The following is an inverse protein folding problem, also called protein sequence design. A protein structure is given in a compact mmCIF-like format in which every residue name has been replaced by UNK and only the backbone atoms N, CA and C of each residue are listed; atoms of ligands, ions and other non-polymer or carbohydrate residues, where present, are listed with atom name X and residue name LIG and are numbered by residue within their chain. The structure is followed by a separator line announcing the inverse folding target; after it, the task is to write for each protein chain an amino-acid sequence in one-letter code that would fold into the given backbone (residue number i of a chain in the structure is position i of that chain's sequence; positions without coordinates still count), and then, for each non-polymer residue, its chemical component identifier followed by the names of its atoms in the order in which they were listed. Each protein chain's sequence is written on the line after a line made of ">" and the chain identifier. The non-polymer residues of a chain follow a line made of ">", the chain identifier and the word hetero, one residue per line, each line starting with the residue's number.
data_IF_525477925492
#
_entry.id   IF_525477925492
#
_cell.length_a   1.000
_cell.length_b   1.000
_cell.length_c   1.000
_cell.angle_alpha   90.00
_cell.angle_beta   90.00
_cell.angle_gamma   90.00
#
_symmetry.space_group_name_H-M   'P 1'
#
loop_
_entity.id
_entity.type
_entity.pdbx_description
1 polymer ?
#
# COMPACT_ATOMS: atom_id res chain seq x y z
N UNK A 1 -1.65 11.49 -9.92
CA UNK A 1 -1.52 11.24 -9.10
C UNK A 1 -0.14 11.25 -8.25
N UNK A 2 0.73 11.47 -7.45
CA UNK A 2 1.74 10.66 -6.97
C UNK A 2 2.60 10.31 -7.90
N UNK A 3 2.69 10.85 -9.19
CA UNK A 3 3.81 10.48 -9.94
C UNK A 3 3.33 9.27 -10.93
N UNK A 4 2.78 8.35 -10.91
CA UNK A 4 2.17 7.35 -11.77
C UNK A 4 0.68 7.03 -11.72
N UNK A 5 0.45 7.03 -13.10
CA UNK A 5 -0.88 6.49 -13.19
C UNK A 5 -0.86 4.73 -13.50
N UNK A 6 -1.90 4.28 -12.82
CA UNK A 6 -2.13 2.87 -12.84
C UNK A 6 -2.92 2.55 -14.23
N UNK A 7 -1.69 2.09 -15.25
CA UNK A 7 -2.11 1.57 -16.70
C UNK A 7 -3.29 0.12 -16.56
N UNK A 8 -3.45 -0.95 -15.62
CA UNK A 8 -3.90 -2.14 -15.66
C UNK A 8 -5.74 -1.97 -15.07
N UNK A 9 -6.14 -3.31 -15.32
CA UNK A 9 -7.45 -2.84 -15.08
C UNK A 9 -7.75 -2.04 -13.37
N UNK A 10 -8.88 -1.64 -12.96
CA UNK A 10 -9.20 -1.87 -11.50
C UNK A 10 -9.68 -3.04 -10.96
N UNK A 11 -8.63 -3.86 -10.52
CA UNK A 11 -9.51 -5.83 -10.36
C UNK A 11 -8.60 -5.90 -8.82
N UNK A 12 -9.08 -5.21 -7.85
CA UNK A 12 -8.23 -5.19 -6.58
C UNK A 12 -9.95 -5.03 -5.35
N UNK A 13 -11.20 -5.43 -6.04
CA UNK A 13 -11.84 -5.43 -5.21
C UNK A 13 -12.04 -6.82 -3.99
N UNK A 14 -12.53 -6.55 -2.73
CA UNK A 14 -12.13 -7.88 -1.78
C UNK A 14 -12.59 -9.08 -2.58
N UNK A 15 -13.76 -8.93 -3.41
CA UNK A 15 -14.05 -10.17 -3.79
C UNK A 15 -13.42 -10.83 -5.00
N UNK A 16 -12.54 -10.59 -5.20
CA UNK A 16 -11.39 -11.13 -5.97
C UNK A 16 -10.24 -11.70 -5.77
N UNK A 17 -9.88 -11.14 -4.47
CA UNK A 17 -8.87 -11.58 -3.53
C UNK A 17 -8.51 -13.29 -2.94
N UNK A 18 -9.64 -13.42 -2.60
CA UNK A 18 -9.78 -14.74 -1.44
C UNK A 18 -9.30 -15.80 -2.29
N UNK A 19 -8.14 -16.82 -1.84
CA UNK A 19 -7.90 -17.89 -2.90
C UNK A 19 -7.22 -18.11 -3.89
N UNK A 20 -7.40 -16.64 -4.57
CA UNK A 20 -6.72 -17.01 -6.48
C UNK A 20 -4.97 -15.94 -5.99
N UNK A 21 -4.39 -16.43 -7.12
CA UNK A 21 -2.85 -15.95 -6.81
C UNK A 21 -2.88 -14.74 -7.47
N UNK A 22 -2.94 -13.76 -7.37
CA UNK A 22 -2.79 -12.18 -7.97
C UNK A 22 -1.41 -12.42 -8.35
N UNK A 23 -1.66 -11.97 -10.10
CA UNK A 23 -0.11 -11.57 -10.89
C UNK A 23 0.37 -10.48 -10.11
N UNK A 24 1.13 -10.14 -9.51
CA UNK A 24 2.09 -8.93 -9.07
C UNK A 24 2.66 -7.88 -10.34
N UNK A 25 1.91 -6.84 -10.31
CA UNK A 25 2.07 -5.93 -11.72
C UNK A 25 2.63 -4.42 -10.58
N UNK A 26 3.20 -3.31 -11.47
CA UNK A 26 3.19 -2.13 -11.04
C UNK A 26 1.84 -1.19 -10.14
N UNK A 27 1.33 -0.97 -11.16
CA UNK A 27 -0.22 -0.89 -10.95
C UNK A 27 -0.78 -1.21 -9.82
N UNK A 28 -1.02 -2.84 -9.73
CA UNK A 28 -1.32 -2.72 -8.78
C UNK A 28 -1.24 -2.80 -6.96
N UNK A 29 0.55 -2.49 -7.08
CA UNK A 29 1.66 -2.46 -5.88
C UNK A 29 1.28 -1.39 -5.74
N UNK A 30 1.27 -0.14 -7.00
CA UNK A 30 0.96 1.32 -6.48
C UNK A 30 -0.51 1.75 -5.83
N UNK A 31 -1.40 1.19 -6.28
CA UNK A 31 -2.68 1.38 -5.79
C UNK A 31 -3.04 0.67 -4.67
N UNK A 32 -2.53 -0.47 -4.27
CA UNK A 32 -2.24 -1.36 -2.75
C UNK A 32 -1.22 0.42 -2.52
N UNK A 33 0.09 0.63 -2.50
CA UNK A 33 0.64 1.78 -1.47
C UNK A 33 -0.45 3.11 -1.07
N UNK A 34 -1.13 3.44 -2.45
CA UNK A 34 -1.70 4.50 -1.93
C UNK A 34 -2.87 4.10 -1.36
N UNK A 35 -3.27 3.05 -0.99
CA UNK A 35 -4.69 2.80 -0.17
C UNK A 35 -4.07 2.19 1.26
N UNK A 36 -3.51 1.62 1.38
CA UNK A 36 -2.84 0.70 2.25
C UNK A 36 -1.04 0.52 2.79
N UNK A 37 -0.80 1.58 2.30
CA UNK A 37 0.56 1.88 2.42
C UNK A 37 0.78 1.99 3.99
N UNK A 38 0.75 2.89 4.70
CA UNK A 38 0.75 2.77 6.18
C UNK A 38 0.88 1.16 6.99
N UNK A 39 0.47 0.45 6.62
CA UNK A 39 -0.01 -0.83 6.48
C UNK A 39 1.07 -2.02 6.40
N UNK A 40 1.91 -1.65 5.11
CA UNK A 40 2.80 -2.06 4.35
C UNK A 40 2.21 -3.20 3.36
N UNK A 41 1.14 -2.93 3.33
CA UNK A 41 0.10 -4.03 2.09
C UNK A 41 0.64 -4.08 0.78
N UNK A 42 1.36 -3.17 0.23
CA UNK A 42 1.93 -3.57 -0.97
C UNK A 42 3.23 -4.58 -0.90
N UNK A 43 3.96 -4.21 0.30
CA UNK A 43 5.35 -5.48 0.18
C UNK A 43 4.81 -6.75 0.56
N UNK A 44 3.39 -6.51 1.28
CA UNK A 44 3.24 -8.73 1.38
C UNK A 44 2.24 -8.71 -0.17
N UNK A 45 2.11 -8.05 -1.07
CA UNK A 45 1.43 -8.70 -2.06
C UNK A 45 2.79 -8.43 -2.84
N UNK A 46 3.98 -7.68 -2.72
CA UNK A 46 5.42 -7.95 -3.56
C UNK A 46 6.23 -9.39 -2.91
N UNK A 47 5.64 -10.05 -1.87
CA UNK A 47 6.13 -11.48 -0.96
C UNK A 47 7.36 -10.87 -0.22
N UNK A 48 7.14 -9.22 0.07
CA UNK A 48 8.51 -9.43 1.33
C UNK A 48 7.56 -8.83 2.24
N UNK A 49 7.60 -9.74 3.34
CA UNK A 49 6.99 -9.88 4.22
C UNK A 49 7.53 -9.31 5.68
N UNK A 50 8.83 -9.49 5.75
CA UNK A 50 9.98 -8.61 6.18
C UNK A 50 9.66 -6.82 6.61
N UNK A 51 9.95 -6.26 5.23
CA UNK A 51 9.93 -5.02 4.67
C UNK A 51 8.09 -4.75 5.13
N UNK A 52 6.92 -5.65 4.96
CA UNK A 52 5.80 -5.24 5.43
C UNK A 52 5.90 -5.17 7.08
N UNK A 53 5.97 -5.44 7.86
CA UNK A 53 6.13 -6.10 9.10
C UNK A 53 7.30 -4.65 9.26
N UNK A 54 7.86 -4.32 8.84
CA UNK A 54 8.82 -2.97 9.36
C UNK A 54 7.72 -1.88 9.11
N UNK A 55 6.88 -1.94 8.39
CA UNK A 55 6.06 -0.84 8.25
C UNK A 55 4.97 -0.45 9.25
N UNK A 56 5.07 -1.58 10.62
CA UNK A 56 4.29 -1.36 11.71
C UNK A 56 5.12 -0.68 12.84
N UNK A 57 6.53 -0.56 12.58
CA UNK A 57 7.26 0.30 13.59
C UNK A 57 7.15 2.01 13.99
N UNK A 58 6.58 2.74 12.50
CA UNK A 58 5.91 3.87 12.68
C UNK A 58 4.41 4.10 12.79
N UNK A 59 4.39 2.43 13.20
CA UNK A 59 2.34 2.97 13.02
C UNK A 59 2.49 2.83 14.77
N UNK A 60 3.22 1.87 15.52
CA UNK A 60 3.11 1.68 16.53
C UNK A 60 3.39 3.24 17.46
N UNK A 61 4.55 4.06 16.93
CA UNK A 61 4.91 5.52 17.52
C UNK A 61 3.78 5.90 17.92
N UNK A 62 2.45 6.07 17.17
CA UNK A 62 1.46 6.75 16.87
C UNK A 62 0.53 6.35 18.40
N UNK A 63 0.72 5.16 19.35
CA UNK A 63 0.71 5.49 20.76
C UNK A 63 2.43 5.41 21.33
N UNK A 64 3.54 4.79 20.98
CA UNK A 64 4.76 5.53 21.82
C UNK A 64 4.57 6.96 22.39
N UNK A 65 4.55 7.52 21.48
CA UNK A 65 5.08 9.22 21.26
C UNK A 65 4.29 10.06 22.14
N UNK A 66 2.62 9.75 21.88
CA UNK A 66 1.89 10.20 22.90
C UNK A 66 2.38 10.02 24.52
N UNK A 67 2.52 8.74 24.34
CA UNK A 67 2.49 8.37 25.85
C UNK A 67 3.67 8.98 26.90
N UNK A 68 5.21 9.16 26.05
CA UNK A 68 6.28 9.20 26.17
C UNK A 68 6.54 10.46 26.00
N UNK A 69 5.82 11.60 24.99
CA UNK A 69 6.20 12.69 24.96
C UNK A 69 5.13 14.04 25.32
N UNK A 70 4.14 13.41 25.84
CA UNK A 70 2.47 13.99 25.74
C UNK A 70 1.90 14.09 24.59
N UNK A 71 0.62 14.00 24.62
CA UNK A 71 -0.13 14.12 23.34
C UNK A 71 0.28 15.62 22.81
N UNK A 72 0.27 16.75 22.91
CA UNK A 72 0.35 17.58 22.00
C UNK A 72 1.71 17.83 21.38
N UNK A 73 3.10 17.11 21.77
CA UNK A 73 4.38 17.09 21.25
C UNK A 73 3.99 15.72 20.16
N UNK A 74 3.54 14.50 20.84
CA UNK A 74 3.99 13.16 20.28
C UNK A 74 2.94 12.55 19.40
N UNK A 75 1.82 13.41 19.51
CA UNK A 75 0.92 12.74 18.64
C UNK A 75 1.12 13.45 16.74
N UNK A 76 1.42 14.87 17.42
CA UNK A 76 1.84 15.34 15.77
C UNK A 76 3.15 14.73 14.93
N UNK A 77 4.14 14.05 15.91
CA UNK A 77 5.29 13.33 15.34
C UNK A 77 5.53 12.47 14.96
N UNK A 78 4.22 11.29 15.90
CA UNK A 78 3.72 10.54 15.23
C UNK A 78 3.10 10.41 13.47
N UNK A 79 2.20 10.80 13.81
CA UNK A 79 1.06 11.49 12.61
C UNK A 79 2.60 11.78 11.32
N UNK A 80 3.32 12.71 11.76
CA UNK A 80 4.27 13.20 10.71
C UNK A 80 4.95 11.68 10.48
N UNK A 81 5.72 11.00 11.25
CA UNK A 81 6.43 10.12 11.00
C UNK A 81 5.51 8.75 9.71
N UNK A 82 4.37 8.86 9.91
CA UNK A 82 3.27 7.93 9.27
C UNK A 82 3.14 8.33 8.25
N UNK A 83 2.77 9.90 7.97
CA UNK A 83 3.04 10.38 6.72
C UNK A 83 3.99 9.94 5.85
N UNK A 84 5.56 10.76 6.41
CA UNK A 84 6.42 10.01 5.73
C UNK A 84 6.54 8.99 5.18
N UNK A 85 6.57 7.49 6.01
CA UNK A 85 6.99 6.37 5.77
C UNK A 85 6.07 6.07 4.49
N UNK A 86 4.42 6.46 4.86
CA UNK A 86 3.57 5.99 3.84
C UNK A 86 3.39 7.06 2.37
N UNK A 87 4.13 8.51 2.14
CA UNK A 87 4.64 8.73 0.96
C UNK A 87 5.49 7.84 0.39
N UNK A 88 6.88 7.65 1.11
CA UNK A 88 8.13 7.20 1.07
C UNK A 88 7.46 5.81 0.21
N UNK A 89 6.20 4.93 0.37
CA UNK A 89 5.75 3.95 -0.15
C UNK A 89 5.25 3.84 -1.31
N UNK A 90 4.60 4.72 -1.69
CA UNK A 90 3.92 5.70 -2.45
C UNK A 90 5.10 5.89 -3.76
N UNK A 91 5.80 6.75 -3.09
CA UNK A 91 6.80 6.78 -3.95
C UNK A 91 8.07 5.98 -4.68
N UNK A 92 8.09 4.71 -4.24
CA UNK A 92 8.54 3.93 -4.25
C UNK A 92 8.03 3.05 -4.90
N UNK A 93 7.18 2.77 -5.40
CA UNK A 93 6.29 2.30 -6.20
C UNK A 93 6.14 2.87 -7.19
N UNK A 94 5.59 4.37 -7.15
CA UNK A 94 5.88 5.14 -8.57
C UNK A 94 7.16 5.19 -9.41
N UNK A 95 8.29 4.88 -9.20
CA UNK A 95 9.69 5.39 -9.32
C UNK A 95 10.16 3.49 -9.49
N UNK A 96 9.52 2.67 -8.84
CA UNK A 96 9.80 1.05 -9.31
C UNK A 96 9.83 1.30 -11.09
N UNK A 97 10.81 0.29 -11.98
CA UNK A 97 10.42 -0.22 -13.32
C UNK A 97 9.46 -1.11 -13.29
N UNK A 98 9.05 -1.35 -15.06
CA UNK A 98 7.80 -2.31 -14.61
C UNK A 98 8.16 -3.72 -14.98
N UNK A 99 9.65 -3.84 -15.65
CA UNK A 99 10.36 -5.15 -15.42
C UNK A 99 11.04 -5.29 -14.15
N UNK A 100 10.75 -4.68 -12.81
CA UNK A 100 11.26 -5.08 -11.61
C UNK A 100 11.39 -6.53 -11.27
N UNK A 101 12.28 -6.97 -10.52
CA UNK A 101 12.14 -8.79 -10.17
C UNK A 101 11.38 -8.77 -9.41
N UNK A 102 11.04 -7.99 -8.54
CA UNK A 102 9.78 -8.00 -7.41
C UNK A 102 8.35 -8.20 -7.55
N UNK A 103 8.19 -7.44 -9.04
CA UNK A 103 6.82 -7.97 -10.22
C UNK A 103 6.96 -9.19 -10.55
N UNK A 104 7.85 -9.88 -10.88
CA UNK A 104 7.81 -11.12 -11.70
C UNK A 104 6.83 -12.05 -10.64
N UNK A 105 5.91 -12.83 -11.44
CA UNK A 105 5.18 -13.71 -10.80
C UNK A 105 3.73 -13.56 -9.64
N UNK A 106 3.46 -14.25 -9.14
CA UNK A 106 2.63 -13.90 -8.36
C UNK A 106 2.58 -13.83 -6.63
N UNK A 107 1.69 -13.25 -5.51
CA UNK A 107 1.41 -13.23 -4.77
C UNK A 107 1.39 -14.97 -4.09
N UNK A 108 1.98 -14.81 -2.44
CA UNK A 108 2.11 -15.68 -1.65
C UNK A 108 0.78 -16.43 -1.71
N UNK A 109 0.27 -18.05 -1.34
CA UNK A 109 -1.02 -18.43 -0.75
C UNK A 109 -1.28 -17.76 0.51
N UNK A 110 -0.61 -17.32 1.48
CA UNK A 110 -0.89 -16.51 2.71
C UNK A 110 -1.12 -14.89 2.29
N UNK A 111 -1.09 -14.39 1.10
CA UNK A 111 -2.03 -12.68 1.16
C UNK A 111 -2.96 -12.63 1.44
N UNK A 112 -3.56 -13.00 1.11
CA UNK A 112 -5.29 -12.76 1.15
C UNK A 112 -5.14 -12.77 3.05
N UNK A 113 -4.63 -13.15 3.77
CA UNK A 113 -4.60 -13.49 5.48
C UNK A 113 -3.82 -12.81 5.76
N UNK A 114 -2.76 -12.02 5.02
CA UNK A 114 -1.92 -11.18 5.41
C UNK A 114 -2.69 -9.11 5.45
N UNK A 115 -3.40 -9.65 4.49
CA UNK A 115 -3.88 -8.27 3.41
C UNK A 115 -5.61 -8.31 4.30
N UNK A 116 -6.45 -9.00 4.60
CA UNK A 116 -7.76 -8.93 4.58
C UNK A 116 -7.93 -8.73 6.25
N UNK A 117 -6.81 -8.50 7.10
CA UNK A 117 -6.92 -7.84 8.75
C UNK A 117 -6.86 -7.10 8.36
N UNK A 118 -5.70 -5.97 7.88
CA UNK A 118 -5.11 -4.69 7.56
C UNK A 118 -5.81 -3.76 6.93
N UNK A 119 -6.42 -4.34 5.48
CA UNK A 119 -7.50 -3.59 4.66
C UNK A 119 -8.08 -3.21 5.01
N UNK A 120 -9.05 -3.99 5.60
CA UNK A 120 -10.73 -3.37 5.43
C UNK A 120 -10.68 -2.28 6.20
N UNK A 121 -9.94 -1.25 6.85
CA UNK A 121 -9.55 0.04 7.53
C UNK A 121 -9.37 1.36 6.51
N UNK A 122 -8.90 1.04 5.05
CA UNK A 122 -8.08 1.55 4.55
C UNK A 122 -8.95 2.32 3.28
N UNK A 123 -8.27 2.90 2.20
CA UNK A 123 -9.20 3.17 1.22
C UNK A 123 -9.19 2.41 0.14
N UNK A 124 -9.45 1.29 0.54
CA UNK A 124 -9.48 -0.06 -0.44
C UNK A 124 -10.44 0.02 -1.48
N UNK A 125 -10.12 -0.44 -2.77
CA UNK A 125 -11.27 -0.34 -3.37
C UNK A 125 -11.59 1.04 -3.88
N UNK A 126 -11.27 2.25 -3.82
CA UNK A 126 -11.60 3.36 -4.03
C UNK A 126 -10.42 3.87 -5.21
N UNK A 127 -11.11 3.92 -7.08
CA UNK A 127 -10.20 4.87 -7.91
C UNK A 127 -9.89 5.78 -7.83
N UNK A 128 -8.99 6.14 -7.32
CA UNK A 128 -8.86 7.56 -7.62
C UNK A 128 -8.20 8.38 -8.97
N UNK A 129 -7.93 7.12 -9.82
CA UNK A 129 -7.65 7.17 -11.05
C UNK A 129 -8.76 7.15 -12.61
N UNK A 130 -9.87 6.88 -11.88
CA UNK A 130 -10.71 6.87 -12.70
C UNK A 130 -11.23 8.02 -13.60
N UNK A 131 -10.79 9.49 -13.02
CA UNK A 131 -11.39 10.57 -14.09
C UNK A 131 -9.79 10.94 -15.41
N UNK A 132 -8.47 10.27 -14.71
CA UNK A 132 -7.48 9.99 -15.50
C UNK A 132 -7.11 9.11 -16.74
N UNK A 133 -8.45 7.91 -16.34
CA UNK A 133 -8.37 6.77 -17.32
C UNK A 133 -9.50 6.82 -18.48
N UNK A 134 -10.30 7.82 -18.07
CA UNK A 134 -11.61 8.34 -18.95
C UNK A 134 -11.13 9.21 -19.94
N UNK A 135 -10.29 10.16 -19.15
CA UNK A 135 -9.83 11.18 -20.60
C UNK A 135 -8.32 10.79 -21.33
N UNK A 136 -7.76 9.40 -21.06
CA UNK A 136 -6.80 8.89 -22.34
C UNK A 136 -7.59 7.89 -23.12
N UNK A 137 -8.37 7.57 -22.58
CA UNK A 137 -9.43 6.51 -23.89
C UNK A 137 -10.25 7.70 -24.90
N UNK A 138 -10.55 8.74 -24.89
CA UNK A 138 -10.73 9.89 -25.65
C UNK A 138 -9.47 10.22 -26.29
#
# INVERSE_FOLDING_TARGET
>A
MFGYVPTGPFNMTDEETEGVAIPRTKSRAYMIAVWAGPWGAHQFFLNNPVAGYLHWIPVTMLAAFPSWLGFGTGLPLAVLLNAVVWFYAIFSMATMPEDDPRLQGHTSERYADRMMWMCKISLWGIDFWKKHRIARAE
#
